data_IF_475863212210
#
_entry.id   IF_475863212210
#
_cell.length_a   1.000
_cell.length_b   1.000
_cell.length_c   1.000
_cell.angle_alpha   90.00
_cell.angle_beta   90.00
_cell.angle_gamma   90.00
#
_symmetry.space_group_name_H-M   'P 1'
#
loop_
_entity.id
_entity.type
_entity.pdbx_description
1 polymer ?
#
# COMPACT_ATOMS: atom_id res chain seq x y z
N UNK A 1 -24.58 11.41 -26.60
CA UNK A 1 -24.31 11.96 -25.34
C UNK A 1 -24.33 10.62 -24.08
N UNK A 2 -23.40 10.36 -23.45
CA UNK A 2 -22.97 9.01 -22.24
C UNK A 2 -23.71 9.92 -21.62
N UNK A 3 -24.61 8.40 -20.91
CA UNK A 3 -25.54 9.08 -19.76
C UNK A 3 -24.44 9.19 -18.81
N UNK A 4 -24.51 10.23 -17.81
CA UNK A 4 -24.10 10.44 -16.66
C UNK A 4 -23.23 8.53 -15.83
N UNK A 5 -23.89 7.86 -15.51
CA UNK A 5 -23.61 6.76 -14.92
C UNK A 5 -22.82 6.12 -15.94
N UNK A 6 -22.80 5.68 -17.15
CA UNK A 6 -22.11 5.30 -18.34
C UNK A 6 -20.29 5.85 -17.96
N UNK A 7 -20.31 6.98 -17.59
CA UNK A 7 -18.88 7.57 -17.34
C UNK A 7 -18.48 7.43 -15.76
N UNK A 8 -19.42 7.34 -15.08
CA UNK A 8 -19.09 7.23 -13.60
C UNK A 8 -18.59 5.74 -13.56
N UNK A 9 -18.77 4.75 -14.58
CA UNK A 9 -18.65 2.92 -14.08
C UNK A 9 -17.65 3.14 -15.04
N UNK A 10 -17.33 3.97 -16.15
CA UNK A 10 -15.86 3.96 -17.19
C UNK A 10 -15.07 4.25 -16.05
N UNK A 11 -15.23 5.52 -14.92
CA UNK A 11 -14.09 5.64 -14.31
C UNK A 11 -13.80 5.17 -13.28
N UNK A 12 -14.86 4.22 -12.70
CA UNK A 12 -14.58 3.10 -11.32
C UNK A 12 -14.05 2.00 -12.24
N UNK A 13 -14.16 1.22 -13.75
CA UNK A 13 -13.43 0.05 -13.92
C UNK A 13 -12.35 0.61 -14.36
N UNK A 14 -11.64 1.84 -14.97
CA UNK A 14 -10.28 2.02 -15.11
C UNK A 14 -9.34 2.29 -13.87
N UNK A 15 -10.44 3.20 -12.75
CA UNK A 15 -9.63 2.94 -11.63
C UNK A 15 -9.18 1.54 -10.51
N UNK A 16 -9.70 0.68 -10.75
CA UNK A 16 -10.48 -0.53 -10.39
C UNK A 16 -9.06 -1.26 -11.13
N UNK A 17 -8.66 -1.17 -12.83
CA UNK A 17 -8.05 -2.13 -13.41
C UNK A 17 -6.75 -1.03 -13.24
N UNK A 18 -6.08 0.35 -13.44
CA UNK A 18 -5.18 0.52 -12.35
C UNK A 18 -4.62 -0.14 -11.26
N UNK A 19 -5.66 -0.05 -10.20
CA UNK A 19 -4.76 -0.22 -8.83
C UNK A 19 -4.29 -2.17 -8.99
N UNK A 20 -5.39 -2.41 -9.75
CA UNK A 20 -4.91 -4.34 -10.19
C UNK A 20 -3.53 -4.08 -10.29
N UNK A 21 -3.32 -3.91 -11.29
CA UNK A 21 -2.11 -3.91 -12.54
C UNK A 21 -0.79 -3.05 -11.68
N UNK A 22 -0.96 -2.02 -10.69
CA UNK A 22 -0.34 -1.52 -9.41
C UNK A 22 0.35 -2.57 -8.87
N UNK A 23 -0.26 -2.99 -8.30
CA UNK A 23 -0.31 -3.96 -7.29
C UNK A 23 0.29 -4.96 -7.70
N UNK A 24 -0.17 -5.90 -8.70
CA UNK A 24 0.59 -7.14 -9.01
C UNK A 24 1.57 -6.94 -9.54
N UNK A 25 1.83 -5.57 -10.43
CA UNK A 25 3.34 -5.29 -11.08
C UNK A 25 4.08 -5.03 -10.12
N UNK A 26 3.80 -4.88 -8.80
CA UNK A 26 4.65 -3.79 -7.96
C UNK A 26 5.62 -5.79 -7.54
N UNK A 27 4.61 -6.64 -6.79
CA UNK A 27 4.61 -7.56 -6.37
C UNK A 27 5.26 -8.74 -7.64
N UNK A 28 4.79 -8.72 -9.11
CA UNK A 28 5.93 -9.54 -9.82
C UNK A 28 7.06 -8.85 -9.92
N UNK A 29 7.36 -7.53 -9.80
CA UNK A 29 8.65 -6.91 -10.06
C UNK A 29 9.75 -7.50 -8.55
N UNK A 30 9.17 -7.84 -7.82
CA UNK A 30 9.89 -7.93 -6.02
C UNK A 30 10.21 -9.77 -6.60
N UNK A 31 10.19 -10.42 -7.58
CA UNK A 31 10.63 -11.52 -7.83
C UNK A 31 12.11 -11.89 -8.99
N UNK A 32 12.18 -10.32 -9.26
CA UNK A 32 12.99 -10.39 -10.45
C UNK A 32 14.32 -9.99 -9.68
N UNK A 33 15.44 -10.99 -9.81
CA UNK A 33 16.92 -10.77 -9.36
C UNK A 33 17.67 -9.61 -10.23
N UNK A 34 17.29 -8.89 -11.27
CA UNK A 34 18.15 -8.21 -12.15
C UNK A 34 17.05 -7.22 -11.96
N UNK A 35 17.29 -5.36 -12.45
CA UNK A 35 16.33 -4.76 -13.13
C UNK A 35 15.90 -5.01 -13.99
N UNK A 36 16.37 -5.66 -14.97
CA UNK A 36 15.89 -6.43 -16.28
C UNK A 36 14.65 -7.57 -16.10
N UNK A 37 14.75 -8.22 -15.37
CA UNK A 37 13.78 -9.20 -14.96
C UNK A 37 12.53 -8.38 -14.07
N UNK A 38 13.12 -7.65 -13.46
CA UNK A 38 11.69 -6.56 -12.50
C UNK A 38 10.76 -6.00 -13.38
N UNK A 39 11.99 -5.39 -14.59
CA UNK A 39 10.89 -4.51 -15.50
C UNK A 39 10.01 -5.54 -16.62
N UNK A 40 10.52 -6.67 -16.87
CA UNK A 40 9.83 -7.91 -17.75
C UNK A 40 8.86 -8.32 -16.83
N UNK A 41 8.69 -8.56 -15.68
CA UNK A 41 7.38 -9.32 -14.74
C UNK A 41 6.43 -8.11 -14.14
N UNK A 42 6.99 -6.79 -14.46
CA UNK A 42 6.03 -6.09 -14.02
C UNK A 42 4.91 -5.77 -15.22
N UNK A 43 6.25 -5.50 -17.02
CA UNK A 43 5.32 -5.62 -18.05
C UNK A 43 4.39 -6.57 -17.95
N UNK A 44 4.90 -7.93 -17.54
CA UNK A 44 3.86 -9.25 -18.02
C UNK A 44 2.53 -9.14 -17.37
N UNK A 45 2.75 -8.29 -15.90
CA UNK A 45 1.64 -8.56 -15.14
C UNK A 45 0.63 -7.82 -15.73
N UNK A 46 0.68 -6.09 -15.87
CA UNK A 46 -0.13 -4.76 -16.45
C UNK A 46 -0.51 -5.53 -17.55
N UNK A 47 0.12 -6.32 -18.35
CA UNK A 47 -0.61 -7.02 -19.85
C UNK A 47 -1.93 -7.92 -19.49
N UNK A 48 -1.11 -8.97 -17.96
CA UNK A 48 -2.47 -9.85 -17.84
C UNK A 48 -3.42 -9.23 -16.84
N UNK A 49 -3.17 -7.78 -16.14
CA UNK A 49 -3.86 -7.03 -15.67
C UNK A 49 -5.70 -6.59 -17.06
N UNK A 50 -4.40 -5.73 -17.99
CA UNK A 50 -5.56 -5.87 -18.90
C UNK A 50 -6.29 -6.96 -19.74
N UNK A 51 -5.60 -7.97 -20.09
CA UNK A 51 -5.90 -9.41 -20.57
C UNK A 51 -7.59 -9.49 -19.51
N UNK A 52 -7.31 -9.76 -18.01
CA UNK A 52 -8.50 -10.11 -16.72
C UNK A 52 -9.66 -8.96 -17.67
N UNK A 53 -9.46 -7.61 -17.91
CA UNK A 53 -10.21 -6.54 -18.00
C UNK A 53 -10.85 -7.01 -19.37
N UNK A 54 -10.23 -7.74 -20.21
CA UNK A 54 -11.03 -7.58 -21.71
C UNK A 54 -12.30 -9.04 -21.87
N UNK A 55 -11.39 -9.97 -21.40
CA UNK A 55 -11.69 -11.64 -20.97
C UNK A 55 -13.02 -11.73 -21.09
N UNK A 56 -14.05 -11.63 -19.89
CA UNK A 56 -15.22 -11.39 -19.89
C UNK A 56 -15.82 -10.84 -20.41
N UNK A 57 -16.03 -9.94 -21.11
CA UNK A 57 -17.05 -9.47 -22.15
C UNK A 57 -16.39 -10.41 -23.71
N UNK A 58 -15.52 -11.48 -24.20
CA UNK A 58 -15.60 -12.21 -24.67
C UNK A 58 -16.06 -13.73 -24.62
N UNK A 59 -16.24 -13.99 -23.08
CA UNK A 59 -16.47 -14.74 -22.87
C UNK A 59 -18.10 -14.93 -22.91
N UNK A 60 -18.98 -13.74 -22.52
CA UNK A 60 -20.08 -13.72 -22.94
C UNK A 60 -20.39 -13.28 -24.47
N UNK A 61 -19.90 -12.88 -25.20
CA UNK A 61 -19.85 -12.68 -26.69
C UNK A 61 -19.81 -14.47 -27.27
N UNK A 62 -19.01 -15.31 -26.58
CA UNK A 62 -18.62 -16.61 -27.34
C UNK A 62 -19.79 -17.13 -26.58
N UNK A 63 -20.11 -17.01 -25.54
CA UNK A 63 -22.23 -17.85 -24.81
C UNK A 63 -22.85 -17.11 -25.93
N UNK A 64 -23.35 -16.02 -26.30
CA UNK A 64 -24.54 -15.51 -27.09
C UNK A 64 -23.97 -16.35 -28.30
N UNK A 65 -23.52 -16.32 -28.98
CA UNK A 65 -22.61 -16.51 -30.21
C UNK A 65 -22.63 -18.39 -30.18
N UNK A 66 -22.79 -18.76 -29.27
CA UNK A 66 -22.42 -20.20 -29.18
C UNK A 66 -21.02 -21.21 -29.42
N UNK A 67 -20.14 -20.12 -29.48
CA UNK A 67 -18.42 -20.29 -30.22
C UNK A 67 -18.06 -21.32 -28.92
N UNK A 68 -18.11 -22.32 -28.88
CA UNK A 68 -17.74 -23.37 -27.42
C UNK A 68 -16.06 -23.44 -27.36
N UNK A 69 -15.86 -23.64 -28.80
CA UNK A 69 -13.69 -23.40 -28.66
C UNK A 69 -13.92 -22.18 -28.08
N UNK A 70 -13.98 -20.53 -28.59
CA UNK A 70 -13.76 -19.33 -28.01
C UNK A 70 -13.93 -19.45 -26.71
N UNK A 71 -15.09 -20.14 -26.25
CA UNK A 71 -15.50 -20.13 -24.81
C UNK A 71 -14.46 -20.99 -23.81
N UNK A 72 -14.22 -22.28 -24.24
CA UNK A 72 -13.49 -23.06 -23.54
C UNK A 72 -11.87 -22.30 -23.17
N UNK A 73 -11.28 -21.42 -24.37
CA UNK A 73 -10.21 -20.96 -24.41
C UNK A 73 -10.04 -19.57 -23.72
N UNK A 74 -11.17 -18.72 -23.75
CA UNK A 74 -11.08 -17.72 -23.38
C UNK A 74 -11.52 -17.79 -21.73
N UNK A 75 -12.54 -19.06 -21.01
CA UNK A 75 -12.50 -19.25 -19.71
C UNK A 75 -11.65 -19.63 -19.30
N UNK A 76 -10.62 -21.06 -19.70
CA UNK A 76 -9.20 -21.23 -19.50
C UNK A 76 -8.14 -20.01 -19.08
N UNK A 77 -8.42 -19.35 -20.00
CA UNK A 77 -7.42 -17.64 -19.87
C UNK A 77 -7.64 -17.26 -18.78
N UNK A 78 -8.56 -16.88 -18.45
CA UNK A 78 -9.52 -15.95 -17.39
C UNK A 78 -9.61 -15.98 -16.27
N UNK A 79 -9.33 -18.11 -16.11
CA UNK A 79 -8.62 -18.54 -14.86
C UNK A 79 -7.81 -18.48 -14.64
N UNK A 80 -6.79 -18.49 -15.55
CA UNK A 80 -5.40 -18.49 -15.32
C UNK A 80 -4.89 -16.84 -15.33
N UNK A 81 -5.42 -16.04 -15.32
CA UNK A 81 -5.12 -14.65 -14.89
C UNK A 81 -5.52 -14.25 -13.87
N UNK A 82 -6.89 -14.81 -13.36
CA UNK A 82 -7.43 -14.57 -11.99
C UNK A 82 -6.87 -15.26 -10.98
N UNK A 83 -6.37 -16.48 -11.34
CA UNK A 83 -5.72 -16.76 -10.54
C UNK A 83 -3.97 -16.35 -10.06
N UNK A 84 -3.30 -15.98 -11.07
CA UNK A 84 -2.29 -15.16 -10.56
C UNK A 84 -2.34 -14.11 -10.59
N UNK A 85 -3.42 -13.30 -10.52
CA UNK A 85 -3.81 -11.98 -10.23
C UNK A 85 -4.07 -12.15 -8.33
N UNK A 86 -4.79 -13.22 -8.14
CA UNK A 86 -5.20 -13.21 -6.56
C UNK A 86 -3.88 -13.64 -5.92
N UNK A 87 -2.99 -14.46 -6.67
CA UNK A 87 -1.83 -14.91 -5.67
C UNK A 87 -1.38 -13.80 -5.56
N UNK A 88 -1.10 -12.57 -6.90
CA UNK A 88 -0.44 -11.61 -6.33
C UNK A 88 -0.63 -10.55 -5.64
N UNK A 89 -1.73 -10.47 -5.68
CA UNK A 89 -2.57 -9.64 -4.57
C UNK A 89 -2.42 -10.06 -3.37
N UNK A 90 -2.93 -11.44 -2.90
CA UNK A 90 -1.98 -12.13 -1.81
C UNK A 90 -0.42 -11.72 -1.45
N UNK A 91 0.06 -12.17 -2.34
CA UNK A 91 1.50 -11.96 -2.23
C UNK A 91 1.61 -10.17 -1.72
N UNK A 92 1.74 -9.58 -2.50
CA UNK A 92 1.75 -7.76 -2.05
C UNK A 92 1.54 -8.01 -0.92
N UNK A 93 -0.04 -8.20 -0.32
CA UNK A 93 -0.21 -7.90 1.02
C UNK A 93 0.82 -8.55 2.26
N UNK A 94 1.09 -9.55 1.89
CA UNK A 94 2.18 -10.56 2.51
C UNK A 94 3.42 -9.63 2.83
N UNK A 95 4.10 -9.25 1.59
CA UNK A 95 5.57 -8.73 1.29
C UNK A 95 5.14 -7.34 2.25
N UNK A 96 4.54 -6.38 1.82
CA UNK A 96 3.66 -5.53 2.46
C UNK A 96 4.20 -5.34 4.04
N UNK A 97 3.16 -6.05 4.85
CA UNK A 97 2.93 -6.45 6.17
C UNK A 97 4.39 -7.33 6.97
N UNK A 98 5.06 -8.08 5.35
CA UNK A 98 6.32 -8.96 6.12
C UNK A 98 7.44 -7.15 6.67
N UNK A 99 7.51 -6.76 5.73
CA UNK A 99 8.43 -5.28 5.62
C UNK A 99 8.29 -4.15 6.51
N UNK A 100 6.63 -4.28 6.90
CA UNK A 100 6.12 -3.60 8.29
C UNK A 100 6.93 -4.40 9.56
N UNK A 101 6.55 -5.68 9.58
CA UNK A 101 7.12 -6.74 10.82
C UNK A 101 8.16 -6.38 10.97
N UNK A 102 8.88 -6.52 9.82
CA UNK A 102 10.46 -6.90 10.14
C UNK A 102 11.28 -5.12 10.49
N UNK A 103 10.62 -4.54 10.40
CA UNK A 103 11.26 -2.58 10.57
C UNK A 103 10.69 -2.99 12.42
N UNK A 104 9.44 -3.41 12.72
CA UNK A 104 8.71 -3.32 14.42
C UNK A 104 9.97 -4.33 14.72
N UNK A 105 10.54 -5.19 14.53
CA UNK A 105 11.16 -6.46 15.19
C UNK A 105 12.80 -5.26 14.96
N UNK A 106 13.04 -4.88 13.90
CA UNK A 106 14.32 -4.41 14.13
C UNK A 106 14.58 -3.33 15.24
N UNK A 107 13.58 -2.44 15.36
CA UNK A 107 13.21 -1.38 16.09
C UNK A 107 13.21 -1.93 17.64
N UNK A 108 12.26 -2.93 17.76
CA UNK A 108 12.01 -4.03 19.00
C UNK A 108 13.58 -4.27 19.83
N UNK A 109 14.68 -4.53 18.97
CA UNK A 109 16.06 -5.50 19.15
C UNK A 109 16.81 -4.19 19.57
N UNK A 110 16.28 -2.87 18.60
CA UNK A 110 17.36 -1.85 18.88
C UNK A 110 16.62 -1.27 20.19
N UNK A 111 16.07 -1.45 21.10
CA UNK A 111 15.12 -0.92 22.41
C UNK A 111 15.78 -1.81 23.50
N UNK A 112 15.39 -3.52 22.84
CA UNK A 112 15.64 -4.55 23.70
C UNK A 112 17.77 -4.44 24.19
N UNK A 113 17.82 -3.90 23.16
CA UNK A 113 19.88 -3.72 23.39
C UNK A 113 20.43 -2.51 23.96
N UNK A 114 19.16 -1.31 23.94
CA UNK A 114 19.73 -0.06 24.18
C UNK A 114 19.47 -0.29 25.56
N UNK A 115 18.54 -1.47 25.97
CA UNK A 115 17.97 -1.14 27.69
C UNK A 115 19.09 -1.96 28.30
N UNK A 116 19.52 -3.14 27.75
CA UNK A 116 20.98 -4.19 27.81
C UNK A 116 21.80 -2.91 28.45
N UNK A 117 22.19 -2.07 27.03
CA UNK A 117 23.48 -1.33 27.62
C UNK A 117 23.36 -0.54 28.83
N UNK A 118 21.87 0.08 28.99
CA UNK A 118 21.66 1.17 29.82
C UNK A 118 21.58 0.39 31.56
N UNK A 119 21.52 -1.11 31.70
CA UNK A 119 21.74 -1.60 32.69
C UNK A 119 23.07 -2.38 32.83
N UNK A 120 23.92 -2.61 32.08
CA UNK A 120 25.43 -2.05 32.54
C UNK A 120 25.85 -1.19 32.63
N UNK A 121 25.39 -0.15 32.19
CA UNK A 121 25.89 1.26 32.63
C UNK A 121 25.75 1.57 34.35
N UNK A 122 23.99 1.35 34.71
CA UNK A 122 23.98 0.86 35.77
C UNK A 122 24.82 0.06 36.68
N UNK A 123 25.35 -1.00 36.05
CA UNK A 123 26.24 -2.18 36.88
C UNK A 123 27.30 -1.43 37.03
N UNK A 124 27.78 -1.01 36.31
CA UNK A 124 29.23 -0.23 36.59
C UNK A 124 29.34 1.15 37.35
N UNK A 125 28.12 1.78 37.53
CA UNK A 125 27.91 2.69 38.09
C UNK A 125 28.12 2.13 39.61
N UNK A 126 27.40 1.45 40.20
CA UNK A 126 26.96 0.67 41.32
C UNK A 126 28.73 0.10 41.89
N UNK A 127 29.57 -0.31 40.79
CA UNK A 127 30.83 -0.93 41.32
C UNK A 127 31.72 0.55 41.66
N UNK A 128 31.28 1.40 41.09
CA UNK A 128 32.07 3.13 41.39
C UNK A 128 31.70 3.58 42.73
N UNK A 129 33.51 3.87 43.75
CA UNK A 129 32.45 4.29 45.10
C UNK A 129 31.55 5.42 44.75
N UNK A 130 30.78 5.80 45.73
CA UNK A 130 30.25 6.95 45.56
C UNK A 130 31.07 8.05 46.46
N UNK A 131 31.68 9.16 45.61
CA UNK A 131 32.71 9.61 46.24
C UNK A 131 32.54 11.20 45.69
N UNK A 132 32.99 12.33 45.89
CA UNK A 132 33.25 13.98 45.89
C UNK A 132 32.84 14.07 44.22
N UNK A 133 32.26 15.22 44.20
CA UNK A 133 32.48 16.01 42.75
C UNK A 133 34.15 16.07 42.18
N UNK A 134 33.81 16.06 40.94
CA UNK A 134 35.42 16.54 40.81
C UNK A 134 35.93 17.62 40.51
N UNK A 135 35.00 18.79 40.71
CA UNK A 135 34.84 20.04 41.44
C UNK A 135 35.36 20.23 42.67
N UNK A 136 35.12 19.63 43.14
CA UNK A 136 35.11 19.48 45.12
C UNK A 136 36.67 18.62 45.29
N UNK A 137 36.93 17.67 44.69
CA UNK A 137 38.51 17.39 44.28
C UNK A 137 39.17 18.47 43.94
N UNK A 138 38.78 18.84 42.87
CA UNK A 138 40.14 19.89 42.01
C UNK A 138 40.24 21.03 42.94
N UNK A 139 39.40 21.82 43.47
CA UNK A 139 39.34 22.86 44.75
C UNK A 139 40.35 22.17 46.18
N UNK A 140 40.14 21.07 46.31
CA UNK A 140 40.82 20.58 47.48
C UNK A 140 42.52 20.28 46.96
N UNK A 141 42.45 20.02 45.83
CA UNK A 141 43.92 19.76 45.15
C UNK A 141 44.74 20.67 45.11
N UNK A 142 44.03 21.68 44.69
CA UNK A 142 44.50 23.07 44.58
C UNK A 142 44.45 24.01 45.73
N UNK A 143 43.87 23.77 46.59
CA UNK A 143 44.47 24.04 47.95
C UNK A 143 45.81 23.56 48.63
N UNK A 144 45.85 22.01 48.72
CA UNK A 144 47.03 21.42 48.75
C UNK A 144 48.01 21.63 47.99
N UNK A 145 48.44 22.20 46.78
CA UNK A 145 48.90 22.37 46.14
C UNK A 145 49.70 24.06 46.30
N UNK A 146 49.21 24.67 47.60
CA UNK A 146 50.23 25.62 48.42
C UNK A 146 50.33 25.54 49.62
N UNK A 147 49.94 24.63 49.73
CA UNK A 147 51.00 24.08 50.81
C UNK A 147 52.81 24.10 51.00
N UNK A 148 53.25 24.52 51.85
CA UNK A 148 54.81 24.65 51.69
C UNK A 148 55.31 23.04 51.47
N UNK A 149 55.02 21.77 51.39
CA UNK A 149 55.04 20.97 51.77
C UNK A 149 55.26 20.23 50.17
N UNK A 150 54.42 20.92 49.47
CA UNK A 150 53.98 20.59 47.95
C UNK A 150 55.26 21.04 47.40
N UNK A 151 56.00 21.89 47.21
CA UNK A 151 56.82 22.52 46.95
C UNK A 151 58.22 22.29 47.36
N UNK A 152 58.24 21.98 48.70
CA UNK A 152 59.58 21.10 49.31
C UNK A 152 59.40 19.39 48.64
N UNK A 153 58.63 19.05 48.51
CA UNK A 153 58.91 17.80 47.98
C UNK A 153 58.91 17.35 46.51
N UNK A 154 59.10 18.82 45.63
CA UNK A 154 59.42 19.05 43.93
C UNK A 154 57.53 18.47 43.52
N UNK A 155 56.77 18.41 44.26
CA UNK A 155 55.28 18.07 43.59
C UNK A 155 55.44 16.22 43.96
N UNK A 156 55.20 16.13 45.20
CA UNK A 156 55.67 14.46 45.49
C UNK A 156 56.58 13.55 44.53
N UNK A 157 57.56 13.95 43.67
CA UNK A 157 58.71 13.53 42.92
C UNK A 157 60.12 13.69 44.03
N UNK A 158 60.47 14.48 44.99
CA UNK A 158 61.53 14.14 46.30
C UNK A 158 61.06 14.08 47.36
N UNK A 159 60.71 12.49 47.98
CA UNK A 159 59.79 12.15 49.26
C UNK A 159 60.95 12.22 50.29
N UNK A 160 61.34 13.24 51.02
CA UNK A 160 62.42 12.97 52.07
C UNK A 160 61.46 13.40 53.39
N UNK A 161 61.59 12.27 54.73
CA UNK A 161 61.07 12.45 55.84
C UNK A 161 59.53 11.85 55.90
N UNK A 162 59.16 11.96 57.30
CA UNK A 162 57.84 11.33 57.60
C UNK A 162 56.81 12.57 57.30
N UNK A 163 56.52 13.65 57.47
CA UNK A 163 55.69 14.51 57.18
C UNK A 163 55.37 14.65 55.79
N UNK A 164 56.50 14.74 54.85
CA UNK A 164 56.06 14.92 53.22
C UNK A 164 55.53 13.49 52.79
N UNK A 165 55.57 12.67 53.55
CA UNK A 165 55.45 11.22 52.67
C UNK A 165 53.81 11.29 53.35
N UNK A 166 53.36 11.72 54.31
CA UNK A 166 51.78 11.70 54.85
C UNK A 166 51.27 12.53 53.91
N UNK A 167 51.78 13.96 53.80
CA UNK A 167 51.05 14.82 52.48
C UNK A 167 51.35 14.07 51.18
N UNK A 168 52.29 13.62 51.24
CA UNK A 168 51.74 13.10 49.19
C UNK A 168 51.08 11.75 49.10
N UNK A 169 50.70 11.25 50.42
CA UNK A 169 50.07 10.00 50.63
C UNK A 169 48.52 10.39 50.69
N UNK A 170 48.16 11.78 50.95
CA UNK A 170 47.09 12.12 50.54
C UNK A 170 47.00 13.11 49.35
N UNK A 171 47.64 13.64 48.81
CA UNK A 171 47.61 14.40 47.22
C UNK A 171 47.08 12.95 46.13
N UNK A 172 47.94 11.65 46.88
CA UNK A 172 48.20 10.75 45.75
C UNK A 172 46.74 9.95 46.06
N UNK A 173 46.27 9.80 47.63
CA UNK A 173 44.64 9.61 47.44
C UNK A 173 43.64 10.77 46.35
N UNK A 174 43.56 11.93 46.97
CA UNK A 174 42.77 13.34 46.44
C UNK A 174 42.88 12.48 45.24
N UNK A 175 43.66 12.37 44.53
CA UNK A 175 44.19 12.32 42.53
C UNK A 175 43.69 11.25 42.47
N UNK A 176 43.67 10.19 42.94
CA UNK A 176 42.91 8.51 42.61
C UNK A 176 41.49 8.98 42.50
N UNK A 177 40.96 9.76 44.18
CA UNK A 177 39.26 9.86 44.13
C UNK A 177 39.25 10.77 43.38
N UNK A 178 39.70 11.38 42.10
CA UNK A 178 39.53 12.56 41.38
C UNK A 178 39.21 11.66 39.93
N UNK A 179 40.18 10.89 39.54
CA UNK A 179 40.23 9.89 38.93
C UNK A 179 38.86 9.26 38.52
N UNK A 180 38.66 8.58 39.58
CA UNK A 180 37.45 7.73 39.84
C UNK A 180 36.03 8.62 39.82
N UNK A 181 36.29 9.92 40.18
CA UNK A 181 35.09 10.68 40.12
C UNK A 181 34.80 11.25 38.62
N UNK A 182 36.15 11.33 37.86
CA UNK A 182 35.80 12.00 36.55
C UNK A 182 35.30 10.77 35.65
N UNK A 183 35.50 9.67 35.78
CA UNK A 183 35.33 8.60 35.11
C UNK A 183 33.49 7.66 35.44
N UNK A 184 32.91 8.24 37.11
CA UNK A 184 31.99 8.13 36.63
C UNK A 184 31.00 9.50 36.32
N UNK A 185 31.71 10.49 36.25
CA UNK A 185 30.75 11.47 35.06
C UNK A 185 30.59 10.81 33.94
N UNK A 186 31.68 10.60 33.52
CA UNK A 186 31.70 10.07 32.10
C UNK A 186 30.60 9.25 32.06
N UNK A 187 30.67 8.14 32.61
CA UNK A 187 29.29 6.84 32.55
C UNK A 187 28.02 8.02 32.55
N UNK A 188 27.89 8.64 33.76
CA UNK A 188 26.49 9.12 34.03
C UNK A 188 25.79 10.12 32.83
N UNK A 189 27.20 10.70 32.04
CA UNK A 189 27.16 11.50 30.71
C UNK A 189 26.49 10.19 29.36
N UNK A 190 26.69 9.48 29.26
CA UNK A 190 26.45 8.74 28.81
C UNK A 190 25.34 7.77 28.98
N UNK A 191 24.91 7.31 30.22
CA UNK A 191 23.67 6.69 31.01
C UNK A 191 22.54 7.77 30.34
N UNK A 192 22.60 9.33 30.82
CA UNK A 192 21.74 10.51 30.26
C UNK A 192 21.59 10.27 28.30
N UNK A 193 22.29 10.42 27.58
CA UNK A 193 22.39 10.31 26.49
C UNK A 193 21.47 8.89 26.16
N UNK A 194 21.81 8.17 26.45
CA UNK A 194 21.09 6.41 26.11
C UNK A 194 19.80 6.57 26.71
N UNK A 195 19.68 6.98 27.89
CA UNK A 195 18.45 7.51 28.12
C UNK A 195 17.07 8.39 27.64
N UNK A 196 17.79 9.46 27.05
CA UNK A 196 17.39 10.35 26.51
C UNK A 196 16.94 10.02 25.02
N UNK A 197 17.86 8.96 24.42
CA UNK A 197 17.36 8.04 23.29
C UNK A 197 16.25 7.03 23.18
N UNK A 198 15.81 6.34 24.51
CA UNK A 198 15.45 5.37 24.54
C UNK A 198 13.94 5.98 24.54
N UNK A 199 13.76 7.34 25.54
CA UNK A 199 12.76 8.17 25.52
C UNK A 199 12.07 8.43 23.85
N UNK A 200 13.09 9.16 23.28
CA UNK A 200 12.79 9.43 21.51
C UNK A 200 12.37 8.51 21.00
N UNK A 201 12.93 6.97 21.45
CA UNK A 201 12.52 6.00 20.50
C UNK A 201 10.90 5.87 21.22
N UNK A 202 10.62 5.95 22.29
CA UNK A 202 9.14 5.35 22.57
C UNK A 202 8.08 5.69 22.33
N UNK A 203 8.06 7.39 21.55
CA UNK A 203 7.01 7.59 21.09
C UNK A 203 6.52 7.56 19.96
N UNK A 204 7.59 6.66 18.86
CA UNK A 204 7.71 6.26 17.66
C UNK A 204 7.18 4.77 17.62
N UNK A 205 7.00 3.92 19.06
CA UNK A 205 6.58 2.96 19.36
C UNK A 205 4.95 2.51 19.73
N UNK A 206 4.63 3.46 18.23
CA UNK A 206 2.79 2.97 18.96
C UNK A 206 2.54 1.53 18.62
N UNK A 207 1.46 1.28 19.80
CA UNK A 207 1.37 -0.30 19.61
C UNK A 207 0.64 -0.88 18.28
N UNK A 208 0.92 -2.21 18.45
CA UNK A 208 0.64 -2.92 17.05
C UNK A 208 -0.37 -3.18 16.41
N UNK A 209 -0.68 -1.96 15.35
CA UNK A 209 -2.11 -2.05 14.78
C UNK A 209 -3.15 -2.18 16.03
N UNK A 210 -3.24 -1.19 16.99
CA UNK A 210 -4.42 -0.88 17.64
C UNK A 210 -5.99 -1.53 16.88
N UNK A 211 -6.19 -1.06 15.57
CA UNK A 211 -7.32 -1.23 14.89
C UNK A 211 -7.36 -2.34 14.59
N UNK A 212 -6.38 -3.35 14.14
CA UNK A 212 -6.68 -4.95 14.18
C UNK A 212 -6.47 -5.20 15.39
N UNK A 213 -6.20 -4.72 16.00
CA UNK A 213 -6.11 -5.04 18.04
C UNK A 213 -7.77 -5.78 17.88
N UNK A 214 -8.67 -3.85 18.22
CA UNK A 214 -9.53 -3.79 18.78
C UNK A 214 -10.77 -5.10 17.92
N UNK A 215 -10.76 -5.05 16.38
CA UNK A 215 -11.38 -5.83 15.62
C UNK A 215 -10.91 -7.32 15.98
N UNK A 216 -10.12 -7.52 16.03
CA UNK A 216 -9.60 -8.77 16.58
C UNK A 216 -10.34 -9.72 17.80
N UNK A 217 -10.44 -8.42 18.96
CA UNK A 217 -11.01 -8.67 20.02
C UNK A 217 -12.77 -8.63 20.07
N UNK A 218 -13.03 -7.82 19.45
CA UNK A 218 -14.60 -7.81 19.38
C UNK A 218 -15.04 -9.23 18.54
N UNK A 219 -14.47 -9.64 17.21
CA UNK A 219 -14.15 -11.14 16.81
C UNK A 219 -13.77 -11.98 17.55
N UNK A 220 -13.38 -12.22 18.37
CA UNK A 220 -12.57 -13.27 18.92
C UNK A 220 -11.69 -14.01 18.20
N UNK A 221 -11.27 -13.41 17.09
CA UNK A 221 -10.06 -13.89 15.85
C UNK A 221 -8.94 -13.56 16.24
N UNK A 222 -8.11 -14.55 15.97
CA UNK A 222 -6.66 -14.23 15.77
C UNK A 222 -6.84 -13.08 14.96
N UNK A 223 -5.78 -11.97 15.24
CA UNK A 223 -4.83 -10.60 14.82
C UNK A 223 -4.47 -11.35 13.35
N UNK A 224 -3.77 -12.18 13.37
CA UNK A 224 -3.32 -12.64 12.12
C UNK A 224 -4.03 -13.06 11.40
N UNK A 225 -4.99 -14.16 11.72
CA UNK A 225 -6.04 -14.48 11.26
C UNK A 225 -7.02 -13.51 10.13
N UNK A 226 -7.33 -12.75 10.63
CA UNK A 226 -8.01 -11.45 10.99
C UNK A 226 -7.53 -10.71 9.46
N UNK A 227 -6.09 -10.22 10.03
CA UNK A 227 -5.59 -9.11 8.59
C UNK A 227 -4.88 -10.27 7.74
N UNK A 228 -5.03 -11.81 7.43
CA UNK A 228 -4.68 -12.25 6.41
C UNK A 228 -6.37 -12.43 5.56
N UNK A 229 -6.87 -12.40 5.94
CA UNK A 229 -8.48 -12.50 6.14
C UNK A 229 -9.01 -11.19 4.99
N UNK A 230 -8.63 -9.98 5.50
CA UNK A 230 -8.67 -8.85 4.73
C UNK A 230 -8.14 -8.77 3.54
N UNK A 231 -6.58 -9.16 4.22
CA UNK A 231 -6.15 -8.85 2.84
C UNK A 231 -6.25 -9.91 1.49
N UNK A 232 -7.13 -10.86 1.81
CA UNK A 232 -7.98 -12.35 0.35
C UNK A 232 -8.93 -11.21 0.21
N UNK A 233 -9.46 -10.77 1.21
CA UNK A 233 -11.42 -9.53 0.79
C UNK A 233 -10.72 -8.50 -0.19
N UNK A 234 -10.09 -7.96 0.25
CA UNK A 234 -9.25 -6.68 -0.25
C UNK A 234 -8.49 -7.22 -1.75
N UNK A 235 -7.88 -8.05 -1.86
CA UNK A 235 -7.68 -8.88 -3.08
C UNK A 235 -8.58 -8.90 -3.95
N UNK A 236 -9.88 -10.07 -3.31
CA UNK A 236 -11.14 -10.58 -4.22
C UNK A 236 -11.63 -9.15 -4.64
N UNK A 237 -11.87 -8.18 -3.58
CA UNK A 237 -12.51 -6.79 -4.43
C UNK A 237 -12.08 -6.05 -5.44
N UNK A 238 -10.55 -6.20 -5.82
CA UNK A 238 -9.98 -5.69 -6.97
C UNK A 238 -10.27 -6.14 -7.72
N UNK A 239 -10.00 -7.56 -7.87
CA UNK A 239 -10.56 -8.78 -9.04
C UNK A 239 -11.57 -8.83 -9.31
N UNK A 240 -12.45 -8.91 -8.57
CA UNK A 240 -13.89 -8.98 -8.88
C UNK A 240 -14.50 -7.65 -9.60
N UNK A 241 -13.95 -6.62 -8.38
CA UNK A 241 -14.20 -4.76 -9.40
C UNK A 241 -14.09 -4.77 -10.93
N UNK A 242 -12.72 -5.35 -10.62
CA UNK A 242 -12.26 -5.19 -12.74
C UNK A 242 -13.28 -5.29 -13.86
N UNK A 243 -13.71 -6.80 -13.09
CA UNK A 243 -14.31 -7.48 -14.13
C UNK A 243 -15.55 -7.03 -13.82
N UNK A 244 -16.37 -7.11 -13.10
CA UNK A 244 -17.87 -6.85 -13.20
C UNK A 244 -18.03 -5.17 -13.75
N UNK A 245 -17.08 -4.33 -13.24
CA UNK A 245 -17.28 -3.22 -14.10
C UNK A 245 -17.30 -2.98 -15.11
N UNK A 246 -16.78 -3.64 -16.09
CA UNK A 246 -16.12 -3.38 -17.47
C UNK A 246 -17.14 -4.81 -18.07
N UNK A 247 -17.95 -5.81 -17.49
CA UNK A 247 -19.31 -6.25 -18.23
C UNK A 247 -20.28 -5.68 -18.02
N UNK A 248 -20.53 -4.72 -17.30
CA UNK A 248 -21.30 -3.38 -17.05
C UNK A 248 -20.92 -2.35 -18.37
N UNK A 249 -20.27 -2.04 -18.46
CA UNK A 249 -19.72 -0.83 -19.35
C UNK A 249 -20.28 -1.48 -20.38
N UNK A 250 -19.82 -2.74 -20.64
CA UNK A 250 -20.50 -3.53 -22.70
C UNK A 250 -21.41 -3.90 -22.67
N UNK A 251 -22.22 -4.16 -21.40
CA UNK A 251 -24.05 -4.69 -21.27
C UNK A 251 -24.67 -3.92 -22.41
N UNK A 252 -24.56 -3.35 -22.96
CA UNK A 252 -25.42 -2.48 -24.18
C UNK A 252 -25.34 -3.07 -25.65
N UNK A 253 -24.17 -2.78 -25.44
CA UNK A 253 -22.81 -3.79 -26.61
C UNK A 253 -23.30 -5.40 -26.64
N UNK A 254 -23.25 -6.11 -25.74
CA UNK A 254 -24.14 -7.46 -25.48
C UNK A 254 -24.96 -7.27 -25.85
N UNK A 255 -26.03 -6.81 -25.27
CA UNK A 255 -27.29 -7.52 -25.62
C UNK A 255 -27.57 -6.97 -27.18
N UNK A 256 -27.13 -6.17 -27.99
CA UNK A 256 -27.10 -5.89 -29.08
C UNK A 256 -26.61 -6.76 -30.12
N UNK A 257 -25.81 -7.54 -29.57
CA UNK A 257 -25.51 -9.32 -30.55
C UNK A 257 -26.56 -10.52 -30.11
N UNK A 258 -27.62 -10.30 -28.84
CA UNK A 258 -28.28 -10.92 -28.70
C UNK A 258 -29.36 -11.33 -29.91
N UNK A 259 -29.51 -10.12 -30.86
CA UNK A 259 -30.83 -9.94 -31.24
C UNK A 259 -29.93 -9.52 -32.71
N UNK A 260 -29.23 -9.74 -33.89
CA UNK A 260 -28.69 -9.90 -35.01
C UNK A 260 -29.38 -9.26 -36.39
N UNK A 261 -30.75 -9.78 -35.78
CA UNK A 261 -31.95 -10.15 -37.09
C UNK A 261 -33.16 -8.80 -36.90
N UNK A 262 -32.86 -7.94 -36.27
CA UNK A 262 -33.68 -6.46 -36.80
C UNK A 262 -33.17 -6.52 -37.80
N UNK A 263 -33.87 -6.20 -38.69
CA UNK A 263 -33.47 -6.09 -40.12
C UNK A 263 -33.36 -4.55 -39.59
N UNK A 264 -32.71 -3.44 -39.52
CA UNK A 264 -32.75 -2.08 -39.85
C UNK A 264 -34.10 -2.02 -40.42
N UNK A 265 -35.48 -1.76 -39.91
CA UNK A 265 -36.49 -1.40 -40.63
C UNK A 265 -36.26 -0.31 -41.66
N UNK A 266 -35.79 -0.52 -43.29
CA UNK A 266 -35.41 -0.06 -44.13
C UNK A 266 -35.86 1.49 -44.49
N UNK A 267 -34.88 1.87 -43.35
CA UNK A 267 -34.94 3.68 -43.51
C UNK A 267 -36.14 3.82 -44.95
N UNK A 268 -37.40 4.03 -44.51
CA UNK A 268 -38.21 4.22 -45.14
C UNK A 268 -38.33 5.04 -46.23
N UNK A 269 -37.87 4.64 -47.62
CA UNK A 269 -37.48 5.52 -48.74
C UNK A 269 -38.30 6.41 -48.99
N UNK A 270 -37.32 7.72 -48.39
CA UNK A 270 -38.51 8.42 -48.41
C UNK A 270 -39.28 8.42 -50.36
N UNK A 271 -40.33 7.64 -50.46
CA UNK A 271 -40.28 8.23 -51.87
C UNK A 271 -40.75 9.55 -52.21
N UNK A 272 -39.99 9.87 -53.50
CA UNK A 272 -40.46 11.41 -53.92
C UNK A 272 -41.62 11.57 -54.02
N UNK A 273 -42.13 12.27 -53.46
CA UNK A 273 -43.47 12.74 -53.31
C UNK A 273 -43.92 13.54 -54.77
N UNK A 274 -44.61 11.92 -55.31
CA UNK A 274 -45.19 12.40 -56.63
C UNK A 274 -46.64 12.69 -56.36
N UNK A 275 -46.48 14.35 -56.71
CA UNK A 275 -47.48 15.08 -57.02
C UNK A 275 -48.57 14.62 -58.24
N UNK A 276 -48.02 13.41 -58.53
CA UNK A 276 -48.67 12.82 -59.52
C UNK A 276 -49.92 12.29 -59.03
N UNK A 277 -50.18 11.50 -58.06
CA UNK A 277 -50.92 10.78 -57.22
C UNK A 277 -52.58 11.78 -57.48
N UNK A 278 -52.47 13.03 -57.09
CA UNK A 278 -53.56 14.05 -57.09
C UNK A 278 -53.74 13.83 -59.02
N UNK A 279 -53.38 13.69 -60.13
CA UNK A 279 -53.62 13.47 -61.35
C UNK A 279 -54.37 12.75 -61.62
N UNK A 280 -54.12 11.28 -61.13
CA UNK A 280 -54.29 9.56 -61.20
C UNK A 280 -56.13 9.62 -60.64
N UNK A 281 -56.00 10.12 -59.22
CA UNK A 281 -57.43 10.46 -58.85
C UNK A 281 -59.03 11.22 -59.90
N UNK A 282 -58.22 12.00 -60.29
CA UNK A 282 -58.75 13.28 -61.43
C UNK A 282 -59.40 12.70 -62.80
N UNK A 283 -58.78 11.42 -63.29
CA UNK A 283 -58.53 10.85 -64.25
C UNK A 283 -60.09 9.67 -64.27
N UNK A 284 -60.16 9.14 -62.96
CA UNK A 284 -60.94 8.42 -62.95
C UNK A 284 -62.22 8.66 -62.29
N UNK A 285 -63.04 9.62 -62.57
CA UNK A 285 -64.16 10.16 -62.87
C UNK A 285 -64.99 9.68 -63.94
N UNK A 286 -66.04 8.65 -63.70
CA UNK A 286 -66.78 7.65 -64.66
C UNK A 286 -66.99 8.52 -65.60
N UNK A 287 -66.91 8.56 -66.54
CA UNK A 287 -67.70 9.20 -67.92
C UNK A 287 -69.46 8.64 -67.87
N UNK A 288 -70.38 9.22 -67.20
CA UNK A 288 -71.68 9.05 -67.55
C UNK A 288 -72.05 8.49 -68.32
N UNK A 289 -72.07 7.56 -69.39
CA UNK A 289 -72.42 6.82 -70.16
C UNK A 289 -74.16 7.32 -70.36
N UNK A 290 -74.43 8.14 -70.74
CA UNK A 290 -76.31 8.31 -70.97
C UNK A 290 -76.67 7.58 -71.94
N UNK A 291 -77.40 6.72 -71.71
CA UNK A 291 -77.91 5.93 -73.01
C UNK A 291 -78.81 6.78 -73.28
N UNK A 292 -79.23 7.45 -74.49
CA UNK A 292 -80.32 8.05 -74.93
C UNK A 292 -80.88 6.75 -75.97
N UNK A 293 -82.09 6.62 -75.16
CA UNK A 293 -83.15 4.86 -75.70
C UNK A 293 -84.64 6.18 -76.22
N UNK A 294 -84.12 6.60 -77.37
CA UNK A 294 -85.50 7.01 -78.21
C UNK A 294 -86.56 5.12 -78.22
N UNK A 295 -87.86 5.71 -77.79
CA UNK A 295 -88.43 4.75 -78.51
C UNK A 295 -90.03 5.05 -78.57
N UNK A 296 -90.46 5.46 -79.90
CA UNK A 296 -91.68 5.37 -80.33
C UNK A 296 -92.77 4.30 -80.11
N UNK A 297 -94.29 4.98 -80.05
CA UNK A 297 -95.81 4.26 -80.40
C UNK A 297 -95.93 3.20 -79.59
N UNK A 298 -97.27 3.30 -78.73
CA UNK A 298 -98.62 2.85 -79.29
C UNK A 298 -99.50 2.53 -78.58
N UNK A 299 -100.62 3.78 -78.40
CA UNK A 299 -102.11 3.55 -78.35
C UNK A 299 -102.96 4.65 -78.20
#
# INVERSE_FOLDING_TARGET
MSSLPTLCIAIAAALFIALSATMNALFLSSLGRTATEASILAVLSMAADVTKAVLPVVVVRAIVLRAWGQLAGASLMLGIVIALSLASGIGFAALTRGAATAARQADADVRSSAQLQLRDLDARLEQLPHGRTVGVLDVELARMMLDRHWTSSNSCVAVAGATVRQFCSEVLRLKSERAAANDRSALMMERSALSARLVGMSSSAGESDPQAAAVADVLGIDTLRLRRGLSVALAVTIELGSVILVLLLNGSALLRWRDPERPSEPSAVSLPHSKDVSQWHRRRSPARFTLNGSATDAR
#
